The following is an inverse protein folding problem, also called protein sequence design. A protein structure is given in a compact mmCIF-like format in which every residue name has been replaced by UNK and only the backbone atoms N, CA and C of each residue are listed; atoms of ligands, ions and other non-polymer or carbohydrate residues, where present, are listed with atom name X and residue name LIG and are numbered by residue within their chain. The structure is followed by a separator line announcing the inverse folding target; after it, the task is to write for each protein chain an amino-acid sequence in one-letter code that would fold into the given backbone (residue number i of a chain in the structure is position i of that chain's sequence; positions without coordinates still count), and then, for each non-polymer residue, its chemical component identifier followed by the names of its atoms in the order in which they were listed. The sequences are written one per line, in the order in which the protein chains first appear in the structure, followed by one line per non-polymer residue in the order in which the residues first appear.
data_IF_284413511551
#
_entry.id   IF_284413511551
#
_cell.length_a   1.000
_cell.length_b   1.000
_cell.length_c   1.000
_cell.angle_alpha   90.00
_cell.angle_beta   90.00
_cell.angle_gamma   90.00
#
_symmetry.space_group_name_H-M   'P 1'
#
loop_
_entity.id
_entity.type
_entity.pdbx_description
1 polymer ?
#
# COMPACT_ATOMS: atom_id res chain seq x y z
N UNK A 1 4.22 -53.78 25.09
CA UNK A 1 4.12 -53.52 23.88
C UNK A 1 3.73 -51.83 23.68
N UNK A 2 5.48 -50.65 23.95
CA UNK A 2 5.34 -49.62 24.02
C UNK A 2 5.30 -48.88 22.86
N UNK A 3 4.76 -47.97 22.48
CA UNK A 3 4.26 -47.59 21.35
C UNK A 3 5.39 -46.85 21.03
N UNK A 4 6.05 -46.65 19.77
CA UNK A 4 7.16 -45.66 19.64
C UNK A 4 7.10 -44.77 19.55
N UNK A 5 6.14 -44.12 18.75
CA UNK A 5 5.35 -43.39 18.21
C UNK A 5 5.40 -41.65 19.09
N UNK A 6 5.55 -41.57 20.64
CA UNK A 6 5.37 -40.35 21.29
C UNK A 6 7.11 -39.60 21.36
N UNK A 7 7.71 -39.65 20.42
CA UNK A 7 9.06 -39.02 21.04
C UNK A 7 9.72 -38.81 19.65
N UNK A 8 8.91 -38.70 18.91
CA UNK A 8 9.29 -37.44 17.65
C UNK A 8 9.26 -36.54 17.32
N UNK A 9 9.73 -35.36 17.93
CA UNK A 9 9.77 -34.12 17.50
C UNK A 9 8.95 -33.55 15.81
N UNK A 10 7.79 -33.18 15.58
CA UNK A 10 6.93 -33.20 14.88
C UNK A 10 8.19 -32.21 13.77
N UNK A 11 8.04 -32.80 12.54
CA UNK A 11 9.57 -32.87 11.79
C UNK A 11 9.25 -31.26 11.30
N UNK A 12 10.29 -30.02 11.82
CA UNK A 12 10.14 -28.62 11.08
C UNK A 12 9.89 -28.14 10.08
N UNK A 13 10.35 -29.40 8.85
CA UNK A 13 10.36 -28.66 7.60
C UNK A 13 8.98 -28.42 7.37
N UNK A 14 7.41 -29.21 7.45
CA UNK A 14 6.32 -28.69 6.62
C UNK A 14 5.89 -27.92 6.96
N UNK A 15 5.98 -27.44 8.46
CA UNK A 15 5.32 -26.27 9.07
C UNK A 15 5.78 -25.12 8.71
N UNK A 16 7.15 -25.21 9.23
CA UNK A 16 8.22 -23.58 8.34
C UNK A 16 7.67 -23.51 6.91
N UNK A 17 7.45 -24.67 5.90
CA UNK A 17 6.95 -24.44 4.41
C UNK A 17 5.71 -24.03 4.36
N UNK A 18 4.65 -23.80 5.15
CA UNK A 18 3.10 -24.06 4.73
C UNK A 18 2.82 -22.28 5.32
N UNK A 19 4.12 -22.10 6.65
CA UNK A 19 3.67 -20.75 7.35
C UNK A 19 5.15 -19.56 6.24
N UNK A 20 5.67 -20.11 5.55
CA UNK A 20 6.53 -19.25 4.48
C UNK A 20 5.17 -19.09 3.26
N UNK A 21 4.93 -20.02 2.47
CA UNK A 21 3.84 -19.93 1.65
C UNK A 21 2.93 -19.10 2.09
N UNK A 22 2.25 -19.32 3.17
CA UNK A 22 1.14 -18.45 3.57
C UNK A 22 1.62 -16.77 4.23
N UNK A 23 2.76 -16.55 3.98
CA UNK A 23 3.49 -15.24 3.96
C UNK A 23 3.75 -14.44 3.27
N UNK A 24 4.39 -15.92 1.86
CA UNK A 24 4.62 -14.88 0.73
C UNK A 24 3.47 -14.91 -0.24
N UNK A 25 2.06 -15.65 0.18
CA UNK A 25 0.81 -15.86 -0.78
C UNK A 25 0.40 -14.66 0.03
N UNK A 26 0.16 -13.72 0.82
CA UNK A 26 -0.53 -12.55 2.07
C UNK A 26 0.50 -11.54 1.38
N UNK A 27 1.87 -11.69 1.42
CA UNK A 27 2.45 -10.93 0.88
C UNK A 27 2.69 -9.95 -0.89
N UNK A 28 1.98 -11.46 -1.58
CA UNK A 28 1.45 -11.44 -2.90
C UNK A 28 0.30 -10.93 -3.46
N UNK A 29 -0.70 -11.07 -2.48
CA UNK A 29 -1.86 -10.07 -2.36
C UNK A 29 -1.43 -8.73 -2.04
N UNK A 30 -0.95 -8.34 -1.37
CA UNK A 30 -0.80 -7.30 -0.83
C UNK A 30 0.05 -6.16 -1.95
N UNK A 31 0.83 -6.81 -2.56
CA UNK A 31 1.81 -6.32 -3.74
C UNK A 31 0.73 -6.20 -5.00
N UNK A 32 -0.17 -7.49 -4.87
CA UNK A 32 -1.01 -7.26 -6.36
C UNK A 32 -1.77 -5.84 -6.12
N UNK A 33 -2.43 -5.73 -4.67
CA UNK A 33 -3.49 -4.53 -4.49
C UNK A 33 -2.22 -3.04 -4.80
N UNK A 34 -1.35 -3.02 -4.79
CA UNK A 34 -0.68 -1.90 -5.03
C UNK A 34 -0.35 -1.91 -6.32
N UNK A 35 -0.50 -2.93 -7.26
CA UNK A 35 -0.20 -2.80 -8.81
C UNK A 35 -1.52 -2.28 -9.19
N UNK A 36 -2.33 -2.97 -8.86
CA UNK A 36 -4.17 -2.24 -9.20
C UNK A 36 -3.70 -0.94 -8.93
N UNK A 37 -3.84 -0.51 -7.83
CA UNK A 37 -3.55 0.89 -7.70
C UNK A 37 -2.79 1.59 -8.46
N UNK A 38 -1.53 1.33 -8.84
CA UNK A 38 -0.72 2.02 -9.51
C UNK A 38 -0.74 1.64 -11.34
N UNK A 39 -1.89 0.80 -11.78
CA UNK A 39 -2.24 0.85 -12.87
C UNK A 39 -3.32 1.73 -13.47
N UNK A 40 -4.42 1.69 -12.30
CA UNK A 40 -5.58 2.62 -12.68
C UNK A 40 -5.08 3.97 -12.27
N UNK A 41 -4.33 4.41 -11.37
CA UNK A 41 -3.70 6.09 -11.77
C UNK A 41 -2.69 6.01 -12.61
N UNK A 42 -1.97 5.19 -13.39
CA UNK A 42 -1.39 5.45 -14.54
C UNK A 42 -2.40 5.73 -15.22
N UNK A 43 -3.62 5.14 -15.60
CA UNK A 43 -4.44 5.59 -16.64
C UNK A 43 -5.40 6.67 -16.96
N UNK A 44 -5.30 7.46 -15.22
CA UNK A 44 -6.04 8.24 -15.34
C UNK A 44 -5.12 9.11 -14.91
N UNK A 45 -3.67 9.64 -15.13
CA UNK A 45 -3.17 10.60 -15.25
C UNK A 45 -2.60 10.74 -16.35
N UNK A 46 -2.27 9.37 -17.13
CA UNK A 46 -2.15 9.32 -19.01
C UNK A 46 -3.29 10.20 -19.36
N UNK A 47 -4.48 10.07 -19.00
CA UNK A 47 -5.68 10.37 -19.84
C UNK A 47 -5.79 12.14 -19.61
N UNK A 48 -5.48 12.53 -18.17
CA UNK A 48 -5.26 13.94 -17.65
C UNK A 48 -3.75 14.61 -18.77
N UNK A 49 -3.02 14.08 -18.22
CA UNK A 49 -1.84 14.68 -19.28
C UNK A 49 -2.24 14.64 -21.06
N UNK A 50 -2.69 13.39 -21.51
CA UNK A 50 -3.70 13.49 -22.79
C UNK A 50 -4.00 15.06 -23.04
N UNK A 51 -5.36 15.08 -22.27
CA UNK A 51 -5.79 16.66 -22.38
C UNK A 51 -5.09 18.27 -22.57
N UNK A 52 -3.90 17.76 -21.67
CA UNK A 52 -3.70 19.15 -21.46
C UNK A 52 -2.11 19.12 -22.49
N UNK A 53 -2.27 19.90 -23.17
CA UNK A 53 -1.08 20.10 -24.43
C UNK A 53 0.22 20.77 -23.80
N UNK A 54 0.27 20.93 -22.95
CA UNK A 54 1.67 21.48 -21.90
C UNK A 54 2.52 20.58 -21.22
N UNK A 55 1.20 19.28 -20.91
CA UNK A 55 2.04 18.45 -20.24
C UNK A 55 2.44 16.82 -20.96
N UNK A 56 2.73 17.34 -22.20
CA UNK A 56 3.62 16.32 -23.16
C UNK A 56 4.77 15.82 -22.95
N UNK A 57 5.85 15.99 -22.04
CA UNK A 57 6.81 15.76 -21.93
C UNK A 57 6.73 14.63 -20.62
N UNK A 58 5.57 14.68 -19.83
CA UNK A 58 5.36 13.65 -18.71
C UNK A 58 4.21 12.81 -19.54
N UNK A 59 3.05 12.83 -20.49
CA UNK A 59 2.98 11.73 -21.17
C UNK A 59 4.25 10.61 -21.47
N UNK A 60 5.25 11.09 -22.34
CA UNK A 60 6.43 10.27 -22.64
C UNK A 60 6.89 9.82 -21.42
N UNK A 61 7.35 10.59 -20.27
CA UNK A 61 7.82 9.67 -19.27
C UNK A 61 7.19 8.84 -18.24
N UNK A 62 5.74 9.25 -18.60
CA UNK A 62 4.94 7.81 -17.92
C UNK A 62 4.57 6.79 -18.78
N UNK A 63 5.18 6.84 -20.07
CA UNK A 63 5.05 6.35 -21.44
C UNK A 63 6.86 5.31 -21.42
N UNK A 64 7.28 5.73 -21.24
CA UNK A 64 8.89 5.33 -20.63
C UNK A 64 9.18 5.00 -19.65
N UNK A 65 8.20 4.70 -18.89
CA UNK A 65 8.42 3.81 -17.49
C UNK A 65 7.98 2.33 -18.17
N UNK A 66 9.10 1.53 -18.11
CA UNK A 66 9.07 0.21 -18.59
C UNK A 66 8.11 -0.65 -18.36
N UNK A 67 7.46 -1.34 -18.63
CA UNK A 67 6.80 -2.87 -18.66
C UNK A 67 7.54 -3.76 -17.81
N UNK A 68 8.74 -3.55 -18.12
CA UNK A 68 9.98 -4.75 -17.59
C UNK A 68 10.17 -4.58 -16.06
N UNK A 69 10.24 -3.20 -15.82
CA UNK A 69 10.05 -2.88 -14.41
C UNK A 69 8.48 -3.53 -13.37
N UNK A 70 7.85 -3.71 -14.15
CA UNK A 70 6.33 -3.83 -13.04
C UNK A 70 6.39 -5.04 -12.54
N UNK A 71 6.84 -6.47 -13.59
CA UNK A 71 6.57 -7.56 -12.52
C UNK A 71 7.73 -7.70 -11.43
N UNK A 72 9.01 -6.84 -11.72
CA UNK A 72 10.40 -6.92 -10.54
C UNK A 72 9.84 -6.56 -9.48
N UNK A 73 8.96 -4.92 -9.87
CA UNK A 73 8.34 -4.08 -8.36
C UNK A 73 7.51 -5.09 -8.04
N UNK A 74 6.62 -5.32 -8.24
CA UNK A 74 5.28 -6.53 -7.59
C UNK A 74 5.95 -7.88 -6.62
N UNK A 75 7.63 -7.95 -6.98
CA UNK A 75 8.19 -9.43 -6.54
C UNK A 75 8.82 -8.96 -5.51
N UNK A 76 9.70 -7.59 -5.66
CA UNK A 76 10.60 -7.38 -4.65
C UNK A 76 9.58 -6.80 -3.78
N UNK A 77 8.03 -6.23 -4.05
CA UNK A 77 7.05 -5.24 -3.14
C UNK A 77 6.74 -6.55 -1.98
N UNK A 78 6.39 -8.27 -2.81
CA UNK A 78 5.26 -9.03 -2.18
C UNK A 78 6.74 -9.70 -1.37
N UNK A 79 8.37 -9.91 -1.64
CA UNK A 79 9.31 -10.45 -0.54
C UNK A 79 9.36 -9.59 0.56
N UNK A 80 9.43 -7.94 0.62
CA UNK A 80 9.04 -6.90 1.95
C UNK A 80 8.12 -7.24 2.50
N UNK A 81 6.77 -7.21 1.75
CA UNK A 81 5.24 -7.14 2.35
C UNK A 81 5.43 -8.83 3.55
N UNK A 82 5.84 -9.97 3.04
CA UNK A 82 6.30 -11.14 3.35
C UNK A 82 6.84 -11.29 4.76
N UNK A 83 7.88 -10.24 4.59
CA UNK A 83 9.11 -10.50 5.84
C UNK A 83 8.52 -9.06 6.50
N UNK A 84 7.86 -8.13 6.60
CA UNK A 84 7.26 -7.54 7.51
C UNK A 84 6.61 -7.92 8.26
N UNK A 85 6.80 -7.72 9.42
CA UNK A 85 6.09 -8.18 11.32
C UNK A 85 4.91 -7.31 10.73
N UNK A 86 3.92 -8.02 11.05
CA UNK A 86 2.23 -7.81 11.49
C UNK A 86 2.05 -6.50 12.33
N UNK A 87 2.97 -6.26 13.32
CA UNK A 87 2.94 -5.31 14.16
C UNK A 87 3.43 -3.83 13.24
N UNK A 88 4.51 -4.36 12.84
CA UNK A 88 4.88 -3.08 11.93
C UNK A 88 4.46 -2.68 10.89
N UNK A 89 3.39 -3.92 10.21
CA UNK A 89 2.51 -3.42 9.15
C UNK A 89 0.94 -2.62 9.08
N UNK A 90 0.84 -3.07 11.07
CA UNK A 90 -0.31 -2.16 11.61
C UNK A 90 -0.07 -0.83 11.76
N UNK A 91 0.86 -0.41 12.34
CA UNK A 91 1.46 0.74 13.14
C UNK A 91 1.65 1.80 11.69
N UNK A 92 1.85 1.00 10.43
CA UNK A 92 2.20 2.11 9.26
C UNK A 92 0.87 2.68 8.64
N UNK A 93 -0.13 1.49 8.99
CA UNK A 93 -1.82 1.76 8.52
C UNK A 93 -2.00 2.75 9.33
N UNK A 94 -2.04 2.76 10.73
CA UNK A 94 -2.69 3.50 11.55
C UNK A 94 -2.11 5.12 11.09
N UNK A 95 -0.78 5.12 11.15
CA UNK A 95 0.08 6.34 10.80
C UNK A 95 -0.67 7.00 9.31
N UNK A 96 -0.61 6.62 8.58
CA UNK A 96 -1.22 6.81 7.08
C UNK A 96 -2.43 7.14 7.41
N UNK A 97 -3.29 6.83 7.90
CA UNK A 97 -4.90 6.37 8.20
C UNK A 97 -5.17 7.62 8.69
N UNK A 98 -4.50 8.06 10.11
CA UNK A 98 -4.71 9.34 10.30
C UNK A 98 -4.41 10.71 10.01
N UNK A 99 -2.90 10.00 8.78
CA UNK A 99 -2.72 11.47 8.67
C UNK A 99 -3.26 11.79 7.26
N UNK A 100 -4.10 11.04 6.52
CA UNK A 100 -5.38 11.20 5.55
C UNK A 100 -6.64 11.74 5.75
N UNK A 101 -6.73 11.22 7.36
CA UNK A 101 -7.71 12.35 7.94
C UNK A 101 -7.41 13.32 8.65
N UNK A 102 -6.28 13.50 8.82
CA UNK A 102 -5.55 15.20 9.19
C UNK A 102 -6.22 16.09 8.09
N UNK A 103 -5.32 15.74 6.66
CA UNK A 103 -5.10 15.90 5.44
C UNK A 103 -6.30 16.43 5.13
N UNK A 104 -7.07 15.59 5.25
CA UNK A 104 -8.88 15.71 4.80
C UNK A 104 -9.18 16.82 5.40
N UNK A 105 -9.19 17.37 6.43
CA UNK A 105 -9.74 18.00 7.65
C UNK A 105 -9.37 19.17 7.48
N UNK A 106 -8.06 19.49 7.64
CA UNK A 106 -6.88 20.39 7.25
C UNK A 106 -7.12 21.05 6.43
N UNK A 107 -7.66 20.76 4.93
CA UNK A 107 -7.51 21.43 3.52
C UNK A 107 -9.09 20.70 2.97
N UNK A 108 -9.48 22.03 2.60
CA UNK A 108 -10.71 21.87 1.51
C UNK A 108 -10.79 21.68 0.51
N UNK A 109 -11.50 20.37 0.25
CA UNK A 109 -11.75 20.00 -1.30
C UNK A 109 -11.01 20.31 -2.53
N UNK A 110 -10.17 19.39 -2.88
CA UNK A 110 -9.92 20.05 -4.43
C UNK A 110 -8.71 19.46 -4.78
N UNK A 111 -7.52 19.82 -4.53
CA UNK A 111 -6.39 19.17 -5.12
C UNK A 111 -5.29 18.13 -4.96
N UNK A 112 -5.04 17.77 -3.29
CA UNK A 112 -4.29 16.75 -3.00
C UNK A 112 -4.95 15.53 -3.28
N UNK A 113 -5.92 14.90 -3.35
CA UNK A 113 -6.47 13.71 -3.25
C UNK A 113 -5.74 12.93 -4.24
N UNK A 114 -5.11 13.03 -5.75
CA UNK A 114 -4.14 12.02 -6.32
C UNK A 114 -3.09 12.47 -5.59
N UNK A 115 -2.17 12.81 -5.28
CA UNK A 115 -0.93 12.96 -4.19
C UNK A 115 -0.96 11.61 -3.33
N UNK A 116 -2.73 12.06 -2.52
CA UNK A 116 -2.62 10.99 -1.06
C UNK A 116 -2.58 9.47 -2.17
N UNK A 117 -3.63 9.51 -2.92
CA UNK A 117 -3.01 7.62 -3.96
C UNK A 117 -1.97 7.53 -4.12
N UNK A 118 -0.93 8.37 -4.60
CA UNK A 118 0.70 8.08 -4.74
C UNK A 118 1.41 7.63 -3.35
N UNK A 119 1.28 8.01 -2.31
CA UNK A 119 1.79 8.29 -1.31
C UNK A 119 1.07 7.09 -0.06
N UNK A 120 -0.09 6.63 -0.63
CA UNK A 120 -0.72 5.36 0.42
C UNK A 120 -0.57 3.95 -0.32
N UNK A 121 0.68 3.62 -1.25
CA UNK A 121 0.88 2.51 -2.28
C UNK A 121 1.36 1.43 -0.90
N UNK A 122 2.62 2.16 -0.12
CA UNK A 122 2.75 1.20 0.57
C UNK A 122 2.32 0.77 1.49
N UNK A 123 1.66 1.98 2.25
CA UNK A 123 0.30 1.56 3.45
C UNK A 123 -0.75 0.70 2.93
N UNK A 124 -1.62 0.60 1.56
CA UNK A 124 -2.12 -0.32 1.28
C UNK A 124 -1.81 -1.59 1.34
N UNK A 125 -0.59 -1.66 1.04
CA UNK A 125 0.06 -3.14 0.93
C UNK A 125 -0.43 -4.06 2.26
N UNK A 126 0.57 -2.96 3.37
CA UNK A 126 0.63 -3.40 4.98
C UNK A 126 -1.08 -3.28 5.16
N UNK A 127 -2.24 -3.03 5.17
CA UNK A 127 -3.31 -3.12 4.81
C UNK A 127 -4.02 -3.88 4.40
N UNK A 128 -3.43 -4.51 3.50
CA UNK A 128 -4.14 -5.29 2.18
C UNK A 128 -3.78 -6.55 3.66
N UNK A 129 -2.03 -6.38 3.87
CA UNK A 129 -1.69 -8.05 4.49
C UNK A 129 -2.35 -8.21 5.82
N UNK A 130 -3.08 -6.80 6.51
CA UNK A 130 -3.03 -6.99 8.04
C UNK A 130 -4.60 -7.53 8.02
N UNK A 131 -5.56 -6.90 7.00
CA UNK A 131 -6.72 -7.37 6.57
C UNK A 131 -7.26 -9.05 6.42
N UNK A 132 -6.13 -9.25 5.43
CA UNK A 132 -5.91 -10.89 5.47
C UNK A 132 -5.77 -11.41 6.63
N UNK A 133 -4.78 -11.25 7.30
CA UNK A 133 -4.55 -11.62 9.03
C UNK A 133 -5.90 -11.74 9.69
N UNK A 134 -6.01 -10.90 10.02
CA UNK A 134 -7.75 -10.89 10.42
C UNK A 134 -8.81 -11.72 10.14
N UNK A 135 -8.78 -11.17 8.63
CA UNK A 135 -10.23 -12.13 8.30
C UNK A 135 -9.71 -13.65 7.78
N UNK A 136 -8.80 -14.52 7.46
CA UNK A 136 -8.32 -15.46 7.89
C UNK A 136 -7.76 -16.18 8.94
N UNK A 137 -8.51 -15.45 10.02
CA UNK A 137 -7.90 -15.92 11.56
C UNK A 137 -9.35 -16.82 12.08
N UNK A 138 -8.26 -17.74 12.30
CA UNK A 138 -9.38 -19.50 12.80
C UNK A 138 -10.04 -19.87 11.64
N UNK A 139 -9.83 -19.88 10.55
CA UNK A 139 -10.23 -20.71 9.36
C UNK A 139 -9.75 -22.04 9.21
N UNK A 140 -10.07 -23.08 8.56
CA UNK A 140 -9.94 -24.09 8.60
C UNK A 140 -8.83 -24.35 7.67
N UNK A 141 -8.82 -23.46 6.30
CA UNK A 141 -8.55 -23.93 5.32
C UNK A 141 -7.76 -22.29 5.31
N UNK A 142 -6.84 -21.89 6.02
CA UNK A 142 -6.25 -20.61 5.67
C UNK A 142 -5.43 -20.66 4.39
N UNK A 143 -4.75 -21.49 4.34
CA UNK A 143 -3.58 -21.55 2.74
C UNK A 143 -4.31 -22.07 1.74
N UNK A 144 -5.57 -22.43 1.38
CA UNK A 144 -6.20 -22.95 -0.20
C UNK A 144 -7.20 -20.94 0.09
N UNK A 145 -7.56 -20.92 1.08
CA UNK A 145 -8.18 -19.06 1.06
C UNK A 145 -7.25 -18.22 0.30
N UNK A 146 -6.05 -17.94 1.19
CA UNK A 146 -4.95 -17.12 0.84
C UNK A 146 -4.64 -17.24 -0.72
N UNK A 147 -4.28 -18.74 -0.97
CA UNK A 147 -4.05 -18.79 -3.01
C UNK A 147 -5.18 -18.80 -3.60
N UNK A 148 -6.54 -18.86 -3.12
CA UNK A 148 -7.73 -18.00 -3.71
C UNK A 148 -7.25 -16.93 -3.77
N UNK A 149 -7.30 -16.15 -3.15
CA UNK A 149 -6.89 -14.65 -2.83
C UNK A 149 -6.26 -14.30 -3.48
N UNK A 150 -5.00 -14.58 -3.71
CA UNK A 150 -3.86 -14.59 -4.41
C UNK A 150 -4.18 -14.59 -6.00
N UNK A 151 -4.83 -15.94 -6.20
CA UNK A 151 -5.04 -15.93 -7.60
C UNK A 151 -5.80 -14.57 -8.16
N UNK A 152 -7.27 -14.63 -7.15
CA UNK A 152 -8.25 -13.42 -7.75
C UNK A 152 -7.49 -11.91 -8.24
N UNK A 153 -6.84 -11.69 -6.57
CA UNK A 153 -5.77 -10.11 -6.56
C UNK A 153 -4.88 -10.08 -7.97
N UNK A 154 -4.10 -11.45 -8.44
CA UNK A 154 -3.19 -11.61 -9.27
C UNK A 154 -3.47 -11.13 -10.68
N UNK A 155 -5.56 -11.96 -10.76
CA UNK A 155 -6.16 -11.72 -12.15
C UNK A 155 -6.75 -10.53 -12.38
N UNK A 156 -6.80 -9.71 -11.11
CA UNK A 156 -7.51 -8.22 -11.46
C UNK A 156 -6.44 -7.30 -11.38
N UNK A 157 -4.82 -7.83 -11.07
CA UNK A 157 -3.75 -6.69 -11.36
C UNK A 157 -3.05 -7.04 -12.77
N UNK A 158 -3.33 -8.31 -12.98
CA UNK A 158 -2.68 -8.46 -14.74
C UNK A 158 -4.28 -7.86 -15.59
N UNK A 159 -5.46 -7.64 -15.11
CA UNK A 159 -6.39 -7.53 -16.06
C UNK A 159 -6.21 -5.15 -16.03
N UNK A 160 -5.49 -4.87 -14.95
CA UNK A 160 -5.35 -3.79 -14.54
C UNK A 160 -4.22 -3.31 -15.68
N UNK A 161 -2.92 -4.06 -15.72
CA UNK A 161 -1.86 -4.14 -16.41
C UNK A 161 -2.26 -4.36 -18.02
N UNK A 162 -2.90 -5.26 -18.25
CA UNK A 162 -3.12 -4.78 -19.90
C UNK A 162 -4.21 -3.48 -19.97
N UNK A 163 -4.99 -3.79 -19.49
CA UNK A 163 -5.73 -2.34 -19.33
C UNK A 163 -4.79 -0.95 -19.62
N UNK A 164 -3.62 -0.49 -18.68
CA UNK A 164 -3.00 0.46 -18.78
C UNK A 164 -2.18 0.31 -19.94
N UNK A 165 -1.40 -0.63 -20.62
CA UNK A 165 -0.70 -0.66 -21.52
C UNK A 165 -1.42 -0.76 -22.91
N UNK A 166 -2.58 -0.85 -22.95
CA UNK A 166 -3.60 -0.38 -23.69
C UNK A 166 -4.03 0.59 -23.88
N UNK A 167 -4.06 1.18 -22.64
CA UNK A 167 -4.03 2.79 -23.00
C UNK A 167 -3.10 3.55 -22.95
N UNK A 168 -1.64 3.31 -22.91
CA UNK A 168 -0.72 3.90 -23.15
C UNK A 168 -0.17 3.72 -24.43
N UNK A 169 -0.78 2.64 -25.60
CA UNK A 169 -0.24 2.29 -26.89
C UNK A 169 -1.11 2.75 -27.07
N UNK A 170 -2.45 2.73 -27.38
CA UNK A 170 -3.62 2.92 -28.37
C UNK A 170 -4.86 3.70 -27.75
N UNK A 171 -4.65 4.09 -26.98
CA UNK A 171 -5.88 5.22 -26.59
C UNK A 171 -6.08 6.96 -27.13
N UNK A 172 -4.88 6.59 -27.70
CA UNK A 172 -4.97 8.21 -29.28
C UNK A 172 -5.51 7.59 -30.20
N UNK A 173 -5.00 6.49 -30.91
CA UNK A 173 -6.04 6.03 -31.81
C UNK A 173 -7.31 5.74 -31.93
N UNK A 174 -7.20 5.01 -31.00
CA UNK A 174 -8.84 4.43 -30.70
C UNK A 174 -10.04 5.73 -30.25
N UNK A 175 -9.65 6.76 -29.48
CA UNK A 175 -10.67 7.87 -29.59
C UNK A 175 -10.77 8.71 -30.44
N UNK A 176 -10.08 8.86 -31.62
CA UNK A 176 -10.53 9.38 -32.54
C UNK A 176 -11.20 8.37 -33.37
N UNK A 177 -10.96 7.37 -33.48
CA UNK A 177 -11.91 6.12 -34.50
C UNK A 177 -12.99 5.53 -34.02
N UNK A 178 -12.97 5.96 -32.12
CA UNK A 178 -14.13 5.10 -31.71
C UNK A 178 -14.71 3.76 -32.27
N UNK A 179 -13.46 2.62 -32.21
CA UNK A 179 -13.84 0.98 -32.93
C UNK A 179 -13.74 0.64 -31.47
N UNK A 180 -12.92 1.01 -30.21
CA UNK A 180 -13.01 0.25 -28.94
C UNK A 180 -13.47 0.34 -27.71
N UNK A 181 -14.54 -0.27 -27.31
CA UNK A 181 -15.90 0.14 -26.37
C UNK A 181 -15.05 0.00 -24.62
N UNK A 182 -13.63 -0.28 -24.94
CA UNK A 182 -13.16 0.18 -23.51
C UNK A 182 -12.40 1.64 -23.54
N UNK A 183 -12.13 1.94 -24.49
CA UNK A 183 -11.90 3.24 -24.34
C UNK A 183 -12.64 3.96 -24.78
N UNK A 184 -14.02 3.40 -25.78
CA UNK A 184 -15.26 4.26 -25.45
C UNK A 184 -15.44 4.73 -24.00
N UNK A 185 -15.66 3.38 -23.26
CA UNK A 185 -16.05 4.02 -21.63
C UNK A 185 -15.10 4.07 -21.03
N UNK A 186 -13.76 4.68 -21.01
CA UNK A 186 -13.02 5.79 -20.45
C UNK A 186 -13.12 7.09 -20.71
N UNK A 187 -13.48 7.52 -22.40
CA UNK A 187 -14.17 8.44 -22.11
C UNK A 187 -15.15 9.06 -22.22
N UNK A 188 -16.22 8.03 -22.32
CA UNK A 188 -17.48 8.46 -21.12
C UNK A 188 -17.60 8.84 -19.86
N UNK A 189 -17.20 7.66 -19.17
CA UNK A 189 -16.68 7.36 -17.56
C UNK A 189 -15.51 7.34 -16.97
N UNK A 190 -14.41 8.25 -17.71
CA UNK A 190 -12.97 8.39 -16.91
C UNK A 190 -13.50 9.25 -15.65
N UNK A 191 -14.20 10.44 -15.29
CA UNK A 191 -14.93 10.79 -14.27
C UNK A 191 -14.70 9.63 -12.87
N UNK A 192 -15.51 8.89 -13.39
CA UNK A 192 -15.65 7.77 -12.20
C UNK A 192 -14.17 6.97 -11.18
N UNK A 193 -13.68 6.84 -12.52
CA UNK A 193 -12.18 6.14 -12.39
C UNK A 193 -11.66 6.95 -10.39
N UNK A 194 -11.41 7.79 -10.51
CA UNK A 194 -10.77 8.52 -9.01
C UNK A 194 -12.32 8.36 -7.61
N UNK A 195 -13.29 8.51 -8.66
CA UNK A 195 -14.61 8.56 -7.24
C UNK A 195 -14.50 6.60 -6.89
N UNK A 196 -14.27 5.66 -7.84
CA UNK A 196 -14.33 4.31 -7.83
C UNK A 196 -13.06 3.96 -6.58
N UNK A 197 -11.79 4.50 -7.07
CA UNK A 197 -10.73 4.31 -6.31
C UNK A 197 -10.95 4.87 -4.93
N UNK A 198 -11.31 6.25 -4.71
CA UNK A 198 -11.85 6.44 -3.18
C UNK A 198 -12.18 5.77 -2.47
N UNK A 199 -13.64 5.00 -3.12
CA UNK A 199 -14.58 4.64 -2.42
C UNK A 199 -13.64 3.04 -2.25
N UNK A 200 -12.77 2.32 -2.74
CA UNK A 200 -12.19 1.39 -2.82
C UNK A 200 -11.12 1.40 -1.77
N UNK A 201 -10.50 2.62 -1.84
CA UNK A 201 -9.51 2.99 -0.69
C UNK A 201 -10.08 2.81 0.52
N UNK A 202 -10.77 3.44 0.28
CA UNK A 202 -11.90 3.87 2.18
C UNK A 202 -12.48 2.62 2.77
N UNK A 203 -12.64 1.76 1.92
CA UNK A 203 -13.32 0.52 2.12
C UNK A 203 -11.94 -0.53 2.99
N UNK A 204 -10.98 -0.32 1.87
CA UNK A 204 -9.90 -1.18 2.12
C UNK A 204 -9.12 -0.43 3.77
N UNK A 205 -8.83 0.88 4.09
CA UNK A 205 -8.22 1.37 5.10
C UNK A 205 -8.95 0.90 6.37
N UNK A 206 -10.65 0.99 5.99
CA UNK A 206 -11.15 1.12 7.30
C UNK A 206 -11.62 -0.68 7.61
N UNK A 207 -11.33 -1.53 6.73
CA UNK A 207 -11.33 -2.97 7.18
C UNK A 207 -9.51 -2.90 7.69
N UNK A 208 -8.68 -2.41 7.13
CA UNK A 208 -7.55 -2.59 7.50
C UNK A 208 -6.81 -2.13 8.82
N UNK A 209 -8.09 -0.49 9.31
CA UNK A 209 -7.87 0.36 10.54
C UNK A 209 -8.00 -0.71 11.51
N UNK A 210 -9.49 -1.63 11.54
CA UNK A 210 -9.81 -2.31 12.22
C UNK A 210 -9.03 -3.52 12.55
N UNK A 211 -8.64 -4.03 11.49
CA UNK A 211 -7.43 -5.01 11.73
C UNK A 211 -6.23 -4.75 12.56
N UNK A 212 -5.74 -3.65 11.93
CA UNK A 212 -4.63 -2.92 12.63
C UNK A 212 -4.83 -2.68 14.71
N UNK A 213 -6.08 -2.33 14.74
CA UNK A 213 -6.51 -1.93 16.20
C UNK A 213 -6.16 -3.31 16.88
N UNK A 214 -6.97 -4.56 16.11
CA UNK A 214 -7.24 -5.68 16.72
C UNK A 214 -5.96 -6.22 16.92
N UNK A 215 -5.18 -6.16 15.87
CA UNK A 215 -3.60 -6.93 16.00
C UNK A 215 -2.89 -6.61 17.48
N UNK A 216 -2.85 -5.01 17.07
CA UNK A 216 -2.19 -4.06 18.37
C UNK A 216 -2.68 -4.65 19.81
N UNK A 217 -4.24 -4.58 19.93
CA UNK A 217 -4.67 -5.15 21.09
C UNK A 217 -4.22 -6.45 21.23
N UNK A 218 -4.27 -7.57 20.67
CA UNK A 218 -4.05 -9.14 20.77
C UNK A 218 -2.42 -8.53 21.33
N UNK A 219 -1.70 -7.81 20.68
CA UNK A 219 0.01 -8.05 21.23
C UNK A 219 0.09 -7.56 22.54
N UNK A 220 -0.92 -6.88 23.46
CA UNK A 220 -0.74 -6.51 24.63
C UNK A 220 -1.65 -7.61 25.53
N UNK A 221 -0.84 -7.93 26.30
CA UNK A 221 -1.82 -9.32 27.77
C UNK A 221 -2.27 -8.04 28.65
N UNK A 222 -2.08 -6.42 28.60
CA UNK A 222 -2.89 -6.05 29.70
C UNK A 222 -3.34 -4.77 29.11
N UNK A 223 -4.67 -4.32 29.95
CA UNK A 223 -4.91 -2.79 29.21
C UNK A 223 -4.31 -1.63 29.83
N UNK A 224 -3.32 -1.89 30.83
CA UNK A 224 -2.14 -1.44 31.76
C UNK A 224 -1.30 -0.56 30.42
N UNK A 225 -0.57 -1.85 29.68
CA UNK A 225 0.41 -1.85 29.03
C UNK A 225 0.26 -1.26 27.80
N UNK A 226 -1.05 -1.10 27.08
CA UNK A 226 -1.61 -0.71 25.99
C UNK A 226 -1.53 0.63 26.62
N UNK A 227 -2.28 1.22 27.48
CA UNK A 227 -2.04 2.55 27.70
C UNK A 227 -0.96 3.32 27.52
N UNK A 228 0.00 2.35 27.93
CA UNK A 228 1.89 2.75 28.41
C UNK A 228 2.35 3.40 26.66
N UNK A 229 1.97 2.33 25.61
CA UNK A 229 1.75 2.80 24.21
C UNK A 229 1.14 3.83 23.41
N UNK A 230 -0.46 3.41 23.72
CA UNK A 230 -0.81 4.37 22.88
C UNK A 230 -0.74 6.01 23.30
N UNK A 231 -0.30 6.72 24.64
CA UNK A 231 0.24 7.59 24.99
C UNK A 231 1.46 8.18 24.20
N UNK A 232 2.42 7.54 24.50
CA UNK A 232 3.28 8.00 23.31
C UNK A 232 3.16 8.26 22.40
N UNK A 233 2.35 6.95 21.51
CA UNK A 233 2.05 6.53 20.20
C UNK A 233 1.25 7.84 19.58
N UNK A 234 0.59 8.16 20.59
CA UNK A 234 -0.43 9.89 20.44
C UNK A 234 0.33 10.69 20.29
N UNK A 235 1.11 10.99 21.43
CA UNK A 235 1.90 12.29 21.31
C UNK A 235 2.90 12.23 20.08
N UNK A 236 3.82 11.36 19.98
CA UNK A 236 4.48 11.61 18.60
C UNK A 236 3.63 11.94 17.42
N UNK A 237 2.68 11.27 17.29
CA UNK A 237 1.72 11.38 16.10
C UNK A 237 1.21 12.71 16.26
N UNK A 238 0.74 13.43 17.53
CA UNK A 238 0.38 14.74 17.69
C UNK A 238 1.01 15.96 16.93
N UNK A 239 2.89 15.58 17.84
CA UNK A 239 4.11 16.62 17.26
C UNK A 239 4.24 16.28 15.84
N UNK A 240 4.25 14.93 15.39
CA UNK A 240 4.19 14.62 13.95
C UNK A 240 3.55 15.42 13.15
N UNK A 241 1.90 15.49 13.28
CA UNK A 241 1.00 16.15 12.42
C UNK A 241 1.66 17.80 12.77
N UNK A 242 1.33 18.17 13.68
CA UNK A 242 1.88 19.43 14.58
C UNK A 242 3.40 20.05 13.00
N UNK A 243 4.52 19.17 13.50
CA UNK A 243 5.31 19.59 12.63
C UNK A 243 5.14 19.50 11.04
N UNK A 244 4.21 18.58 10.68
CA UNK A 244 4.14 18.09 9.34
C UNK A 244 3.08 19.46 8.87
N UNK A 245 1.88 20.09 9.82
CA UNK A 245 1.25 21.02 9.28
C UNK A 245 1.99 22.57 9.08
N UNK A 246 3.03 22.42 10.27
CA UNK A 246 3.69 23.77 9.82
C UNK A 246 4.71 23.76 8.69
N UNK A 247 5.53 22.40 8.51
CA UNK A 247 6.18 22.59 7.18
C UNK A 247 5.65 22.74 5.65
N UNK A 248 4.22 22.47 6.12
CA UNK A 248 3.22 22.37 4.73
C UNK A 248 2.65 23.77 4.44
N UNK A 249 2.65 24.65 5.53
CA UNK A 249 2.89 26.09 5.37
C UNK A 249 4.12 27.07 4.91
N UNK A 250 5.33 26.04 4.89
CA UNK A 250 6.79 27.02 4.94
C UNK A 250 7.32 26.58 3.79
N UNK A 251 6.69 25.16 3.26
CA UNK A 251 7.74 24.63 2.17
C UNK A 251 7.13 23.60 0.88
N UNK A 252 7.78 23.69 -0.53
CA UNK A 252 7.45 22.57 -1.21
C UNK A 252 8.72 21.55 -1.20
N UNK A 253 8.70 20.91 0.40
CA UNK A 253 9.74 19.97 0.46
C UNK A 253 9.93 18.68 -0.55
N UNK A 254 11.15 18.24 -0.37
CA UNK A 254 10.97 16.61 -0.88
C UNK A 254 10.35 15.82 -0.29
N UNK A 255 9.37 15.35 -0.76
CA UNK A 255 8.87 13.86 -0.29
C UNK A 255 9.20 13.12 0.15
N UNK A 256 10.67 12.75 -0.09
CA UNK A 256 11.13 11.85 0.66
C UNK A 256 11.59 12.10 1.97
N UNK A 257 11.74 13.48 2.40
CA UNK A 257 12.05 14.10 3.91
C UNK A 257 11.11 14.01 4.78
N UNK A 258 9.43 13.66 4.15
CA UNK A 258 8.19 13.47 5.39
C UNK A 258 8.32 11.75 5.51
N UNK A 259 8.84 11.33 4.55
CA UNK A 259 9.06 9.96 4.75
C UNK A 259 9.84 10.06 5.74
N UNK A 260 11.22 9.97 5.74
CA UNK A 260 12.35 9.82 6.75
C UNK A 260 11.65 10.32 8.27
N UNK A 261 11.27 11.67 7.79
CA UNK A 261 11.06 11.99 9.59
C UNK A 261 9.88 11.16 9.75
N UNK A 262 8.53 10.17 8.96
CA UNK A 262 7.57 9.49 9.41
C UNK A 262 8.12 8.32 9.79
N UNK A 263 8.99 7.47 9.48
CA UNK A 263 9.99 6.41 9.75
C UNK A 263 11.07 6.95 10.68
N UNK A 264 11.18 7.47 11.03
CA UNK A 264 11.91 8.39 11.75
C UNK A 264 11.37 8.39 13.50
N UNK A 265 9.86 8.63 13.21
CA UNK A 265 9.02 8.74 14.59
C UNK A 265 8.90 7.60 14.65
N UNK A 266 8.32 6.52 13.86
CA UNK A 266 7.94 4.88 14.69
C UNK A 266 8.87 4.41 15.24
N UNK A 267 10.11 4.64 14.31
CA UNK A 267 11.51 4.24 14.58
C UNK A 267 11.88 4.52 16.43
N UNK A 268 11.71 5.97 16.40
CA UNK A 268 11.67 6.43 17.88
C UNK A 268 10.36 5.60 18.83
N UNK A 269 9.42 5.55 18.22
CA UNK A 269 8.00 4.99 18.86
C UNK A 269 8.57 3.36 19.44
N UNK A 270 9.45 2.46 18.51
CA UNK A 270 9.40 1.10 18.35
C UNK A 270 10.58 1.09 19.02
N UNK A 271 11.54 2.36 19.40
CA UNK A 271 12.82 2.24 20.69
C UNK A 271 12.11 2.07 22.01
N UNK A 272 11.13 3.03 21.97
CA UNK A 272 10.91 3.33 23.58
C UNK A 272 10.21 1.96 23.83
N UNK A 273 9.65 1.33 23.34
CA UNK A 273 8.38 -0.18 23.32
C UNK A 273 8.10 -1.13 22.83
N UNK A 274 8.97 -1.44 21.46
CA UNK A 274 9.81 -2.33 20.47
C UNK A 274 10.16 -3.51 21.44
N UNK A 275 9.96 -4.92 20.18
CA UNK A 275 11.39 -5.57 20.74
C UNK A 275 12.77 -5.09 19.08
N UNK A 276 13.77 -5.72 19.67
CA UNK A 276 14.92 -5.64 18.43
C UNK A 276 14.38 -6.01 17.23
N UNK A 277 13.48 -7.05 16.84
CA UNK A 277 12.93 -7.67 15.72
C UNK A 277 12.08 -6.47 14.96
N UNK A 278 11.68 -5.52 15.82
CA UNK A 278 10.67 -4.69 15.55
C UNK A 278 11.17 -3.46 14.17
N UNK A 279 12.75 -3.70 15.05
CA UNK A 279 13.59 -2.13 14.19
C UNK A 279 13.93 -2.59 12.92
N UNK A 280 14.20 -4.29 12.90
CA UNK A 280 14.33 -4.53 11.37
C UNK A 280 13.32 -4.39 11.03
N UNK A 281 12.00 -4.80 10.86
CA UNK A 281 11.01 -4.63 10.32
C UNK A 281 10.86 -2.85 9.56
N UNK A 282 11.27 -2.30 10.75
CA UNK A 282 10.87 -0.45 10.42
C UNK A 282 11.66 -0.56 9.56
N UNK A 283 13.13 -0.65 9.06
CA UNK A 283 13.77 -0.60 8.12
C UNK A 283 13.79 -0.92 6.63
N UNK A 284 13.18 -2.53 6.65
CA UNK A 284 12.27 -3.05 5.50
C UNK A 284 11.39 -2.39 5.04
N UNK A 285 10.55 -2.32 6.07
CA UNK A 285 9.38 -0.80 5.73
C UNK A 285 9.88 0.37 4.95
N UNK A 286 10.65 0.84 5.71
CA UNK A 286 11.49 2.07 4.90
C UNK A 286 11.77 1.80 3.63
N UNK A 287 12.42 0.67 3.27
CA UNK A 287 13.18 0.10 1.76
C UNK A 287 11.42 0.14 0.91
N UNK A 288 10.43 -0.70 1.82
CA UNK A 288 9.41 -1.10 0.94
C UNK A 288 8.82 0.20 0.26
N UNK A 289 8.50 0.96 1.09
CA UNK A 289 8.26 2.67 0.77
C UNK A 289 8.91 3.43 -0.10
N UNK A 290 10.01 3.37 0.29
CA UNK A 290 11.32 4.24 -0.78
C UNK A 290 11.33 3.40 -2.12
N UNK A 291 11.31 2.18 -2.38
CA UNK A 291 10.79 1.47 -3.68
C UNK A 291 9.76 1.98 -4.11
N UNK A 292 8.78 1.83 -3.51
CA UNK A 292 7.58 2.22 -3.92
C UNK A 292 7.29 3.99 -4.61
N UNK A 293 8.13 4.89 -3.62
CA UNK A 293 8.32 6.37 -4.05
C UNK A 293 9.23 6.56 -5.55
N UNK A 294 10.42 5.49 -5.62
CA UNK A 294 11.22 6.06 -6.29
C UNK A 294 10.45 5.86 -7.78
N UNK A 295 9.41 4.25 -7.82
CA UNK A 295 8.53 4.18 -8.87
C UNK A 295 7.45 5.68 -9.19
N UNK A 296 6.89 6.18 -8.09
CA UNK A 296 5.55 6.69 -7.88
C UNK A 296 6.48 8.22 -8.87
N UNK A 297 7.63 8.57 -8.67
CA UNK A 297 8.01 9.75 -8.81
C UNK A 297 7.93 10.46 -9.39
N UNK A 298 8.25 9.37 -10.95
CA UNK A 298 7.28 10.18 -12.39
C UNK A 298 6.22 10.75 -12.03
N UNK A 299 4.80 10.13 -11.41
CA UNK A 299 3.55 10.17 -11.26
C UNK A 299 3.58 11.29 -10.58
N UNK A 300 4.44 11.06 -9.25
CA UNK A 300 4.13 12.45 -8.08
C UNK A 300 4.50 13.52 -8.76
N UNK A 301 5.81 13.84 -9.58
CA UNK A 301 5.88 15.40 -10.45
C UNK A 301 4.78 15.72 -11.65
N UNK A 302 3.99 14.60 -12.01
CA UNK A 302 2.75 15.00 -12.74
C UNK A 302 1.67 15.85 -11.86
N UNK A 303 1.81 15.08 -10.58
CA UNK A 303 0.70 16.02 -9.71
C UNK A 303 0.83 17.00 -8.70
N UNK A 304 2.22 17.14 -8.43
CA UNK A 304 2.75 18.54 -8.38
C UNK A 304 2.41 19.81 -8.91
N UNK A 305 2.34 19.87 -10.54
CA UNK A 305 1.92 20.50 -11.21
C UNK A 305 0.65 20.77 -11.62
N UNK A 306 -0.16 20.15 -10.80
CA UNK A 306 -1.61 19.93 -10.79
C UNK A 306 -2.19 21.25 -9.68
#
# INVERSE_FOLDING_TARGET
MFSLGSWLPPFPGLSWGWALLDALLQGLVGACAVSVLCSLLKVYLYIQCLNNPERQAEKEAIRAQRAVLEPLHVLVLTGVLALVGSRVAALVVLEFSLRAVSTLLSLGKGAHSSQLFLLCQYSLGCGVSCALSFLLEGAPHRSWNLVLAAGLAGLLALQCRRLARHVCALYELHSRARYCGLCILLLSDGHRVPRLLRSALAVTFAVADLAAVELINRDFLSTAEAVRFWTPLTICYTLLVVYMQEESQQSTGPVFRTVLVRMGGLFILLLTVGRWIDILHIFLSLLGEFWCLLRAGVMLKSCQRQ
#
